data_IF_587356763118
#
_entry.id   IF_587356763118
#
_cell.length_a   1.000
_cell.length_b   1.000
_cell.length_c   1.000
_cell.angle_alpha   90.00
_cell.angle_beta   90.00
_cell.angle_gamma   90.00
#
_symmetry.space_group_name_H-M   'P 1'
#
loop_
_entity.id
_entity.type
_entity.pdbx_description
1 polymer ?
#
# COMPACT_ATOMS: atom_id res chain seq x y z
N UNK A 1 -2.15 3.50 29.07
CA UNK A 1 -1.35 2.52 28.38
C UNK A 1 -0.61 3.03 27.12
N UNK A 2 0.78 3.03 26.73
CA UNK A 2 1.00 3.26 25.46
C UNK A 2 0.17 2.01 24.87
N UNK A 3 -0.05 1.83 23.10
CA UNK A 3 0.20 0.30 23.06
C UNK A 3 1.18 0.69 22.20
N UNK A 4 1.78 -0.78 21.50
CA UNK A 4 3.33 -0.68 21.43
C UNK A 4 2.74 -1.46 20.27
N UNK A 5 2.81 -0.96 19.08
CA UNK A 5 2.75 -1.11 17.29
C UNK A 5 3.93 -1.45 17.16
N UNK A 6 4.09 -2.65 16.24
CA UNK A 6 5.30 -3.11 15.74
C UNK A 6 4.66 -3.08 13.90
N UNK A 7 6.06 -2.53 13.70
CA UNK A 7 5.94 -2.63 11.93
C UNK A 7 6.60 -3.51 11.64
N UNK A 8 7.03 -4.32 10.39
CA UNK A 8 7.35 -5.17 9.79
C UNK A 8 7.18 -5.11 8.63
N UNK A 9 8.12 -5.63 8.02
CA UNK A 9 8.20 -6.25 6.05
C UNK A 9 7.15 -7.56 6.44
N UNK A 10 6.36 -8.11 5.57
CA UNK A 10 5.79 -9.06 5.65
C UNK A 10 6.17 -9.97 4.67
N UNK A 11 5.84 -10.93 5.36
CA UNK A 11 6.50 -12.98 4.58
C UNK A 11 5.98 -13.38 4.16
N UNK A 12 5.98 -14.30 3.61
CA UNK A 12 5.08 -15.11 2.55
C UNK A 12 3.91 -15.92 3.66
N UNK A 13 4.48 -15.99 4.47
CA UNK A 13 3.59 -16.69 5.75
C UNK A 13 3.03 -16.16 6.13
N UNK A 14 2.71 -14.63 6.15
CA UNK A 14 1.62 -13.63 6.81
C UNK A 14 0.33 -13.12 5.68
N UNK A 15 0.62 -14.23 4.47
CA UNK A 15 -0.50 -14.04 4.20
C UNK A 15 -2.23 -14.30 4.30
N UNK A 16 -2.53 -14.52 5.52
CA UNK A 16 -3.91 -14.84 6.37
C UNK A 16 -3.62 -13.24 6.94
N UNK A 17 -2.98 -12.81 7.62
CA UNK A 17 -3.04 -11.24 8.34
C UNK A 17 -2.60 -10.30 7.13
N UNK A 18 -2.07 -10.68 5.64
CA UNK A 18 -2.15 -9.51 4.61
C UNK A 18 -3.61 -9.61 3.93
N UNK A 19 -4.69 -11.02 3.84
CA UNK A 19 -5.76 -10.78 3.22
C UNK A 19 -6.78 -10.21 4.00
N UNK A 20 -6.66 -11.04 5.25
CA UNK A 20 -7.81 -10.17 6.52
C UNK A 20 -7.66 -8.51 6.49
N UNK A 21 -6.63 -7.89 6.23
CA UNK A 21 -6.50 -6.37 6.37
C UNK A 21 -6.37 -5.85 5.13
N UNK A 22 -6.70 -6.51 3.92
CA UNK A 22 -6.85 -5.88 2.94
C UNK A 22 -8.30 -5.80 2.21
N UNK A 23 -9.23 -6.82 2.82
CA UNK A 23 -10.10 -6.94 2.33
C UNK A 23 -11.02 -6.15 3.55
N UNK A 24 -10.89 -6.15 4.83
CA UNK A 24 -11.26 -5.09 5.74
C UNK A 24 -11.08 -3.43 4.89
N UNK A 25 -9.73 -3.29 4.60
CA UNK A 25 -9.56 -1.75 3.81
C UNK A 25 -10.50 -1.79 2.55
N UNK A 26 -10.51 -2.95 1.44
CA UNK A 26 -11.62 -2.20 0.48
C UNK A 26 -12.74 -2.30 0.72
N UNK A 27 -13.50 -3.15 1.73
CA UNK A 27 -14.81 -2.46 2.33
C UNK A 27 -15.15 -1.01 3.15
N UNK A 28 -13.64 -0.84 3.99
CA UNK A 28 -13.60 0.68 4.14
C UNK A 28 -13.30 1.66 2.78
N UNK A 29 -12.63 1.73 2.32
CA UNK A 29 -12.30 2.63 1.22
C UNK A 29 -13.64 2.48 0.19
N UNK A 30 -14.35 1.63 -0.08
CA UNK A 30 -15.36 1.54 -1.16
C UNK A 30 -16.65 1.76 -0.54
N UNK A 31 -16.87 1.84 0.72
CA UNK A 31 -18.44 1.96 1.71
C UNK A 31 -19.25 0.56 1.29
N UNK A 32 -18.55 -0.41 1.63
CA UNK A 32 -19.17 -1.69 1.15
C UNK A 32 -19.82 -2.40 2.31
N UNK A 33 -21.10 -3.11 2.18
CA UNK A 33 -21.77 -3.57 3.21
C UNK A 33 -20.89 -4.64 4.05
N UNK A 34 -20.66 -4.87 5.26
CA UNK A 34 -19.97 -5.98 5.98
C UNK A 34 -20.55 -7.50 5.34
N UNK A 35 -21.69 -7.44 4.72
CA UNK A 35 -21.87 -9.00 4.04
C UNK A 35 -21.82 -9.10 2.98
N UNK A 36 -20.81 -7.94 2.69
CA UNK A 36 -20.10 -7.83 0.80
C UNK A 36 -19.56 -9.45 0.72
N UNK A 37 -19.81 -9.98 -0.38
CA UNK A 37 -19.17 -11.09 -0.84
C UNK A 37 -18.00 -11.01 -1.82
N UNK A 38 -16.50 -10.69 -1.83
CA UNK A 38 -15.43 -10.47 -3.17
C UNK A 38 -15.23 -11.71 -3.96
N UNK A 39 -15.48 -11.20 -5.15
CA UNK A 39 -15.08 -12.71 -5.89
C UNK A 39 -14.44 -13.36 -5.59
N UNK A 40 -14.56 -14.76 -6.03
CA UNK A 40 -13.30 -15.44 -5.96
C UNK A 40 -12.33 -15.02 -6.82
N UNK A 41 -12.10 -14.67 -8.53
CA UNK A 41 -11.09 -13.87 -8.98
C UNK A 41 -10.30 -13.27 -8.01
N UNK A 42 -10.86 -12.00 -7.59
CA UNK A 42 -10.03 -10.87 -6.91
C UNK A 42 -9.29 -11.46 -6.01
N UNK A 43 -10.44 -12.43 -4.61
CA UNK A 43 -9.45 -13.07 -3.53
C UNK A 43 -8.28 -13.52 -4.20
N UNK A 44 -8.12 -14.70 -4.95
CA UNK A 44 -7.53 -15.37 -5.84
C UNK A 44 -5.98 -14.73 -6.51
N UNK A 45 -6.65 -13.62 -7.05
CA UNK A 45 -5.31 -12.62 -7.63
C UNK A 45 -5.24 -12.13 -6.53
N UNK A 46 -5.24 -11.12 -5.66
CA UNK A 46 -4.66 -11.31 -4.36
C UNK A 46 -3.98 -11.63 -3.52
N UNK A 47 -4.40 -12.60 -3.15
CA UNK A 47 -3.47 -14.12 -2.62
C UNK A 47 -2.29 -14.12 -3.34
N UNK A 48 -2.32 -14.55 -4.95
CA UNK A 48 -1.58 -14.96 -5.38
C UNK A 48 -0.25 -13.63 -5.92
N UNK A 49 -1.16 -12.49 -6.24
CA UNK A 49 0.14 -11.36 -6.19
C UNK A 49 1.34 -11.04 -4.79
N UNK A 50 0.27 -11.23 -3.57
CA UNK A 50 1.28 -11.32 -2.30
C UNK A 50 2.37 -12.15 -2.54
N UNK A 51 1.95 -13.32 -2.76
CA UNK A 51 2.81 -14.35 -3.00
C UNK A 51 3.86 -14.26 -3.65
N UNK A 52 3.53 -13.75 -4.75
CA UNK A 52 4.54 -14.47 -6.72
C UNK A 52 4.94 -13.26 -7.25
N UNK A 53 3.84 -11.73 -6.80
CA UNK A 53 4.24 -10.51 -7.51
C UNK A 53 5.57 -9.77 -7.03
N UNK A 54 5.64 -8.45 -7.55
CA UNK A 54 7.05 -7.75 -7.47
C UNK A 54 6.39 -6.80 -6.44
N UNK A 55 6.13 -7.00 -5.45
CA UNK A 55 6.21 -6.42 -4.10
C UNK A 55 6.30 -6.07 -2.82
N UNK A 56 6.51 -5.26 -1.88
CA UNK A 56 6.85 -5.66 -0.64
C UNK A 56 5.85 -5.01 0.38
N UNK A 57 5.52 -5.17 1.34
CA UNK A 57 4.35 -5.11 2.37
C UNK A 57 4.69 -4.84 3.99
N UNK A 58 4.04 -3.56 4.36
CA UNK A 58 4.12 -3.66 5.67
C UNK A 58 3.09 -4.02 6.48
N UNK A 59 2.86 -4.38 7.42
CA UNK A 59 2.25 -4.62 8.24
C UNK A 59 2.59 -3.94 9.61
N UNK A 60 1.30 -3.29 10.46
CA UNK A 60 1.09 -2.73 11.47
C UNK A 60 0.39 -3.65 12.35
N UNK A 61 1.06 -4.18 13.76
CA UNK A 61 0.57 -5.16 14.25
C UNK A 61 0.30 -4.41 15.65
N UNK A 62 -0.74 -4.61 16.33
CA UNK A 62 -1.17 -4.51 17.69
C UNK A 62 -0.68 -6.09 19.00
N UNK A 63 0.30 -6.62 19.55
CA UNK A 63 0.09 -7.62 19.60
C UNK A 63 -0.22 -8.74 18.85
N UNK A 64 -0.88 -9.50 18.10
CA UNK A 64 -1.37 -10.59 17.56
C UNK A 64 -2.52 -10.31 16.56
N UNK A 65 -2.70 -8.51 16.59
CA UNK A 65 -3.61 -8.01 15.57
C UNK A 65 -3.29 -7.46 14.56
N UNK A 66 -3.26 -7.83 13.73
CA UNK A 66 -3.27 -6.59 12.18
C UNK A 66 -3.71 -5.52 12.39
N UNK A 67 -3.43 -4.12 12.53
CA UNK A 67 -4.25 -2.93 12.66
C UNK A 67 -3.86 -2.24 11.27
N UNK A 68 -3.01 -2.50 10.74
CA UNK A 68 -2.63 -1.94 9.04
C UNK A 68 -1.80 -2.37 7.94
N UNK A 69 -1.72 -1.60 7.13
CA UNK A 69 -0.79 -2.10 5.92
C UNK A 69 -0.36 -1.20 5.00
N UNK A 70 0.39 -1.11 4.23
CA UNK A 70 0.75 -0.41 2.99
C UNK A 70 1.43 -1.73 1.95
N UNK A 71 1.18 -0.90 0.83
CA UNK A 71 2.14 -1.81 0.29
C UNK A 71 3.07 -1.05 -1.15
N UNK A 72 4.03 -0.98 -1.57
CA UNK A 72 4.63 -1.18 -2.56
C UNK A 72 4.69 -1.92 -4.01
N UNK A 73 4.12 -1.60 -4.93
CA UNK A 73 4.02 -2.21 -6.13
C UNK A 73 5.27 -2.14 -7.01
N UNK A 74 6.25 -2.77 -7.59
CA UNK A 74 7.48 -2.53 -8.27
C UNK A 74 6.65 -2.53 -10.02
N UNK A 75 7.20 -1.23 -10.93
CA UNK A 75 6.52 -1.61 -12.05
C UNK A 75 7.97 -0.90 -12.87
N UNK A 76 8.20 -2.19 -14.07
CA UNK A 76 9.31 -1.81 -14.82
C UNK A 76 8.70 -1.04 -16.22
N UNK A 77 9.43 0.08 -16.07
CA UNK A 77 8.64 0.69 -18.03
C UNK A 77 9.68 1.09 -19.05
N UNK A 78 9.84 1.55 -20.26
CA UNK A 78 10.88 1.64 -20.92
C UNK A 78 11.40 3.25 -20.68
N UNK A 79 12.70 2.61 -19.84
CA UNK A 79 13.29 3.55 -19.59
C UNK A 79 13.47 4.97 -20.40
N UNK A 80 13.47 5.86 -19.92
CA UNK A 80 13.32 7.70 -20.18
C UNK A 80 14.85 8.16 -19.78
N UNK A 81 14.81 9.80 -19.91
CA UNK A 81 16.16 10.40 -19.48
C UNK A 81 16.05 10.54 -18.49
N UNK A 82 14.85 11.26 -17.85
CA UNK A 82 14.82 10.93 -16.17
C UNK A 82 14.99 9.67 -15.48
N UNK A 83 14.39 9.09 -16.51
CA UNK A 83 14.59 7.61 -15.27
C UNK A 83 15.29 6.47 -15.83
N UNK A 84 16.66 6.22 -16.26
CA UNK A 84 17.10 5.58 -17.06
C UNK A 84 17.04 4.20 -16.74
N UNK A 85 16.83 3.55 -15.90
CA UNK A 85 16.70 2.22 -15.55
C UNK A 85 15.32 1.84 -15.37
N UNK A 86 13.96 2.87 -16.03
CA UNK A 86 12.70 2.38 -15.89
C UNK A 86 12.27 1.81 -14.78
N UNK A 87 12.89 1.84 -13.62
CA UNK A 87 12.35 1.22 -12.60
C UNK A 87 11.03 2.42 -11.75
N UNK A 88 10.44 2.10 -11.95
CA UNK A 88 9.22 2.45 -11.17
C UNK A 88 8.14 2.07 -10.08
N UNK A 89 7.22 2.94 -9.40
CA UNK A 89 6.79 2.03 -8.06
C UNK A 89 5.22 2.97 -7.88
N UNK A 90 4.51 2.17 -7.54
CA UNK A 90 3.31 2.25 -6.96
C UNK A 90 2.73 2.49 -5.58
N UNK A 91 2.22 3.10 -4.56
CA UNK A 91 2.50 2.91 -3.48
C UNK A 91 0.79 2.85 -3.25
N UNK A 92 0.30 1.33 -2.63
CA UNK A 92 -1.17 1.43 -2.58
C UNK A 92 -1.66 0.28 -1.36
N UNK A 93 -2.66 0.26 -1.44
CA UNK A 93 -3.13 -0.62 0.36
C UNK A 93 -2.74 -0.03 1.72
N UNK A 94 -2.64 1.14 1.64
CA UNK A 94 -2.08 2.19 2.42
C UNK A 94 -3.87 2.01 3.65
N UNK A 95 -3.66 1.66 4.61
CA UNK A 95 -4.49 1.68 5.60
C UNK A 95 -4.63 1.46 6.96
N UNK A 96 -4.79 2.04 8.02
CA UNK A 96 -5.07 2.04 9.32
C UNK A 96 -6.39 1.92 10.13
N UNK A 97 -6.32 1.15 11.21
CA UNK A 97 -7.74 0.79 11.45
C UNK A 97 -7.93 1.98 12.47
N UNK A 98 -9.16 2.62 12.14
CA UNK A 98 -9.75 4.26 12.86
C UNK A 98 -9.17 4.43 14.09
N UNK A 99 -9.24 3.17 15.04
CA UNK A 99 -8.61 3.61 16.35
C UNK A 99 -7.25 3.84 16.77
N UNK A 100 -6.79 3.35 15.64
CA UNK A 100 -5.11 3.59 15.42
C UNK A 100 -4.74 4.87 14.83
N UNK A 101 -5.46 5.38 14.05
CA UNK A 101 -5.59 6.70 13.28
C UNK A 101 -4.65 7.69 14.07
N UNK A 102 -4.14 8.85 13.95
CA UNK A 102 -3.79 10.18 14.01
C UNK A 102 -2.48 9.68 15.23
N UNK A 103 -1.98 8.41 14.98
CA UNK A 103 -0.77 8.02 15.91
C UNK A 103 0.91 8.04 14.63
N UNK A 104 0.64 8.29 13.73
CA UNK A 104 1.85 8.80 12.58
C UNK A 104 2.08 7.17 12.24
N UNK A 105 1.25 6.35 12.54
CA UNK A 105 1.24 4.79 11.80
C UNK A 105 1.40 4.43 10.13
N UNK A 106 0.48 5.64 9.41
CA UNK A 106 0.56 4.85 8.22
C UNK A 106 1.75 6.08 7.86
N UNK A 107 2.13 7.16 8.23
CA UNK A 107 3.55 7.65 7.87
C UNK A 107 4.71 6.65 8.02
N UNK A 108 4.80 6.02 8.98
CA UNK A 108 5.95 5.23 9.36
C UNK A 108 6.01 4.29 8.85
N UNK A 109 4.60 3.92 8.00
CA UNK A 109 4.94 2.27 7.19
C UNK A 109 5.67 2.66 5.72
N UNK A 110 4.78 4.08 5.35
CA UNK A 110 5.47 4.78 3.92
C UNK A 110 6.26 4.90 3.98
N UNK A 111 7.11 5.94 5.02
CA UNK A 111 8.33 5.81 4.97
C UNK A 111 9.00 4.89 4.83
N UNK A 112 9.27 3.68 5.51
CA UNK A 112 9.89 2.44 5.87
C UNK A 112 9.81 2.08 4.08
N UNK A 113 8.80 1.97 3.43
CA UNK A 113 8.17 1.47 1.98
C UNK A 113 9.52 2.02 1.18
N UNK A 114 9.51 3.76 1.23
CA UNK A 114 9.96 4.45 0.63
C UNK A 114 11.49 4.21 0.53
N UNK A 115 12.06 3.87 1.43
CA UNK A 115 13.30 3.91 1.89
C UNK A 115 13.98 2.39 1.39
N UNK A 116 13.17 1.45 1.58
CA UNK A 116 13.30 -0.03 0.90
C UNK A 116 13.50 -0.17 -0.81
N UNK A 117 12.46 1.04 -1.08
CA UNK A 117 11.90 1.17 -2.76
C UNK A 117 13.82 2.19 -3.30
N UNK A 118 13.39 2.97 -2.81
CA UNK A 118 14.64 3.49 -2.86
C UNK A 118 16.27 2.57 -3.07
N UNK A 119 16.44 1.77 -2.18
CA UNK A 119 17.30 0.77 -2.35
C UNK A 119 17.14 -0.21 -3.47
N UNK A 120 16.08 -0.52 -3.89
CA UNK A 120 16.03 -0.92 -4.98
C UNK A 120 16.18 -0.43 -6.98
N UNK A 121 16.90 0.62 -6.64
CA UNK A 121 17.64 1.68 -7.52
C UNK A 121 16.42 2.31 -8.17
N UNK A 122 14.35 1.94 -7.99
CA UNK A 122 13.26 2.95 -8.19
C UNK A 122 13.72 4.68 -8.48
N UNK A 123 13.38 5.17 -8.84
CA UNK A 123 13.32 6.41 -9.41
C UNK A 123 11.96 7.49 -9.31
N UNK A 124 11.14 6.61 -9.23
CA UNK A 124 9.53 7.31 -9.30
C UNK A 124 8.90 6.87 -8.47
N UNK A 125 7.97 7.18 -7.54
CA UNK A 125 7.03 6.13 -6.67
C UNK A 125 5.37 7.37 -6.71
N UNK A 126 4.60 6.73 -7.70
CA UNK A 126 2.80 7.05 -7.99
C UNK A 126 1.94 6.75 -6.57
N UNK A 127 1.31 6.98 -6.47
CA UNK A 127 -0.09 6.82 -5.78
C UNK A 127 -1.30 7.46 -6.41
N UNK A 128 -2.43 6.91 -6.02
CA UNK A 128 -3.89 7.27 -6.16
C UNK A 128 -4.57 7.94 -5.08
N UNK A 129 -4.66 9.13 -4.63
CA UNK A 129 -5.32 9.93 -3.65
C UNK A 129 -6.04 10.19 -3.21
N UNK A 130 -6.90 9.57 -1.88
CA UNK A 130 -8.14 9.63 -1.57
C UNK A 130 -7.88 11.00 -0.81
N UNK A 131 -8.82 11.91 -0.69
CA UNK A 131 -8.93 13.38 -0.12
C UNK A 131 -8.58 13.07 1.36
N UNK A 132 -9.06 11.98 2.11
CA UNK A 132 -8.67 12.32 3.51
C UNK A 132 -6.89 11.56 3.48
N UNK A 133 -6.71 11.00 2.12
CA UNK A 133 -4.97 10.55 2.68
C UNK A 133 -3.96 11.56 2.36
N UNK A 134 -4.78 12.44 1.30
CA UNK A 134 -3.51 13.61 0.69
C UNK A 134 -2.78 14.08 1.64
N UNK A 135 -3.25 14.99 2.66
CA UNK A 135 -2.37 15.97 3.46
C UNK A 135 -0.91 14.82 4.06
N UNK A 136 -1.29 13.57 4.26
CA UNK A 136 -0.44 12.68 4.50
C UNK A 136 0.97 12.59 3.64
N UNK A 137 0.67 12.52 2.33
CA UNK A 137 1.18 12.34 1.36
C UNK A 137 2.06 13.53 0.97
N UNK A 138 1.13 14.52 0.82
CA UNK A 138 2.22 15.67 0.87
C UNK A 138 2.46 16.41 1.88
N UNK A 139 2.56 16.14 3.15
CA UNK A 139 3.74 16.02 3.91
C UNK A 139 5.20 15.13 3.93
N UNK A 140 5.03 14.00 2.88
CA UNK A 140 5.84 13.32 2.92
C UNK A 140 6.59 13.33 1.68
N UNK A 141 6.22 14.17 0.87
CA UNK A 141 7.12 15.18 -0.48
C UNK A 141 5.99 14.46 -1.76
N UNK A 142 4.68 14.02 -1.26
CA UNK A 142 4.64 13.82 -2.47
C UNK A 142 3.15 14.90 -3.74
N UNK A 143 3.52 15.17 -5.11
CA UNK A 143 3.00 16.20 -5.65
C UNK A 143 1.88 15.94 -6.39
N UNK A 144 1.20 16.49 -7.18
CA UNK A 144 -0.02 16.31 -8.16
C UNK A 144 1.10 16.26 -9.50
N UNK A 145 0.93 15.53 -10.18
CA UNK A 145 1.68 14.93 -11.60
C UNK A 145 0.36 15.66 -12.36
N UNK A 146 0.67 16.54 -13.17
CA UNK A 146 -0.39 17.01 -14.05
C UNK A 146 -0.35 16.27 -15.42
N UNK A 147 0.64 15.59 -15.83
CA UNK A 147 1.13 14.80 -17.26
C UNK A 147 0.36 13.18 -17.73
N UNK A 148 -0.19 12.72 -16.34
CA UNK A 148 -0.57 10.99 -16.44
C UNK A 148 -1.90 11.51 -16.79
N UNK A 149 -2.67 10.95 -17.88
CA UNK A 149 -3.90 10.60 -18.59
C UNK A 149 -4.24 8.48 -18.43
N UNK A 150 -5.33 9.02 -18.12
CA UNK A 150 -5.69 7.61 -17.76
C UNK A 150 -6.41 7.03 -18.83
N UNK A 151 -6.98 5.74 -19.66
CA UNK A 151 -7.87 5.64 -19.50
C UNK A 151 -8.33 3.89 -19.82
N UNK A 152 -9.90 4.14 -19.15
CA UNK A 152 -10.13 2.71 -18.61
C UNK A 152 -11.19 2.26 -19.24
N UNK A 153 -10.95 0.68 -19.55
CA UNK A 153 -11.76 0.10 -20.00
C UNK A 153 -13.15 0.30 -19.95
N UNK A 154 -14.11 -0.01 -20.45
CA UNK A 154 -15.33 0.15 -19.48
C UNK A 154 -16.38 -0.84 -20.11
#
# INVERSE_FOLDING_TARGET
MMRMIDLRIAKQDDIDYFMSIRLEMLKVVNDLPEDYEYSDEMINESRDYFLNGDQITVLATDGDAVIGCASMSFIRIMPTFDHPLGKRAHLMNVYTRYEYRRQGIAQKMVELLIEKTWEKGVTEISLDATASGRPLYERIGFRDSEECMVLTKL
#
